data_IF_237371150247
#
_entry.id   IF_237371150247
#
_cell.length_a   1.000
_cell.length_b   1.000
_cell.length_c   1.000
_cell.angle_alpha   90.00
_cell.angle_beta   90.00
_cell.angle_gamma   90.00
#
_symmetry.space_group_name_H-M   'P 1'
#
loop_
_entity.id
_entity.type
_entity.pdbx_description
1 polymer ?
#
# COMPACT_ATOMS: atom_id res chain seq x y z
N UNK A 1 16.73 -1.34 5.97
CA UNK A 1 15.26 -1.25 6.13
C UNK A 1 14.87 -0.55 5.19
N UNK A 2 15.52 1.16 4.71
CA UNK A 2 15.56 2.07 4.10
C UNK A 2 15.88 1.51 2.71
N UNK A 3 17.15 0.51 2.67
CA UNK A 3 17.35 0.45 1.07
C UNK A 3 16.08 -0.64 0.44
N UNK A 4 15.45 -1.15 1.56
CA UNK A 4 13.86 -2.07 0.57
C UNK A 4 12.98 -0.92 0.42
N UNK A 5 12.47 -0.39 0.82
CA UNK A 5 11.90 0.93 0.53
C UNK A 5 12.29 1.20 -1.30
N UNK A 6 13.60 1.70 -1.13
CA UNK A 6 14.11 2.73 -2.25
C UNK A 6 14.26 1.52 -3.49
N UNK A 7 14.20 0.42 -2.83
CA UNK A 7 14.75 -0.84 -4.26
C UNK A 7 12.95 -1.14 -4.43
N UNK A 8 11.72 -0.99 -3.43
CA UNK A 8 10.74 -1.51 -4.12
C UNK A 8 10.35 -0.41 -4.97
N UNK A 9 10.52 0.78 -4.99
CA UNK A 9 9.79 1.82 -5.87
C UNK A 9 10.42 1.79 -6.87
N UNK A 10 11.92 1.47 -7.05
CA UNK A 10 12.51 1.07 -8.26
C UNK A 10 12.16 -0.10 -9.04
N UNK A 11 12.38 -1.07 -8.15
CA UNK A 11 11.03 -2.37 -8.61
C UNK A 11 9.50 -2.15 -9.28
N UNK A 12 9.21 -1.48 -8.33
CA UNK A 12 7.76 -0.95 -9.10
C UNK A 12 7.63 -0.22 -10.38
N UNK A 13 8.61 0.68 -10.69
CA UNK A 13 8.86 1.58 -11.49
C UNK A 13 9.15 0.64 -13.06
N UNK A 14 10.16 -0.10 -13.10
CA UNK A 14 11.08 -1.13 -13.83
C UNK A 14 9.78 -2.22 -14.73
N UNK A 15 9.22 -2.80 -13.25
CA UNK A 15 8.07 -3.74 -13.64
C UNK A 15 6.51 -3.33 -14.36
N UNK A 16 6.43 -1.68 -14.15
CA UNK A 16 5.32 -0.87 -14.32
C UNK A 16 6.11 -0.70 -16.79
N UNK A 17 6.87 -0.05 -16.31
CA UNK A 17 7.38 -0.23 -17.14
C UNK A 17 7.82 -0.89 -18.50
N UNK A 18 8.35 -2.57 -17.61
CA UNK A 18 8.05 -3.53 -19.05
C UNK A 18 6.14 -3.93 -18.94
N UNK A 19 5.33 -3.86 -18.27
CA UNK A 19 3.77 -3.98 -17.74
C UNK A 19 3.33 -3.08 -19.46
N UNK A 20 3.58 -1.99 -19.07
CA UNK A 20 3.21 -0.77 -20.04
C UNK A 20 4.00 -1.64 -21.72
N UNK A 21 5.51 -1.58 -21.88
CA UNK A 21 6.00 -2.08 -23.14
C UNK A 21 5.19 -2.99 -23.26
N UNK A 22 4.71 -4.67 -22.80
CA UNK A 22 4.04 -5.69 -23.18
C UNK A 22 3.09 -5.13 -23.79
N UNK A 23 2.13 -4.72 -23.27
CA UNK A 23 0.43 -3.78 -23.65
C UNK A 23 0.54 -2.97 -24.70
N UNK A 24 0.81 -2.33 -24.35
CA UNK A 24 1.07 -0.94 -25.82
C UNK A 24 1.62 -1.15 -26.46
N UNK A 25 2.52 -1.94 -26.47
CA UNK A 25 3.90 -1.55 -27.71
C UNK A 25 4.58 -0.63 -27.50
N UNK A 26 5.51 -0.64 -28.75
CA UNK A 26 5.88 1.09 -28.87
C UNK A 26 5.16 2.26 -29.61
N UNK A 27 4.03 2.07 -29.69
CA UNK A 27 2.81 2.76 -30.14
C UNK A 27 2.31 3.56 -29.19
N UNK A 28 2.24 4.84 -28.66
CA UNK A 28 1.41 6.02 -28.36
C UNK A 28 0.75 5.87 -27.14
N UNK A 29 1.59 6.70 -26.39
CA UNK A 29 0.34 7.16 -25.42
C UNK A 29 -0.61 7.78 -26.09
N UNK A 30 -1.89 7.47 -25.89
CA UNK A 30 -2.97 8.17 -26.58
C UNK A 30 -2.98 9.38 -25.80
N UNK A 31 -2.93 10.37 -26.60
CA UNK A 31 -3.34 11.79 -26.22
C UNK A 31 -4.61 12.03 -26.92
N UNK A 32 -5.32 12.85 -25.83
CA UNK A 32 -6.28 13.33 -26.15
C UNK A 32 -6.88 14.55 -27.23
N UNK A 33 -7.43 15.35 -27.85
CA UNK A 33 -7.36 16.12 -28.96
C UNK A 33 -6.54 17.33 -28.01
N UNK A 34 -6.51 17.73 -26.63
CA UNK A 34 -5.61 18.45 -26.20
C UNK A 34 -4.57 18.43 -25.95
N UNK A 35 -3.92 17.43 -25.98
CA UNK A 35 -2.50 17.33 -26.13
C UNK A 35 -2.58 16.24 -24.34
N UNK A 36 -3.11 15.80 -23.53
CA UNK A 36 -2.70 15.50 -22.65
C UNK A 36 -2.98 13.74 -22.72
N UNK A 37 -1.97 13.27 -21.80
CA UNK A 37 -1.88 11.84 -21.95
C UNK A 37 -3.52 11.12 -20.91
N UNK A 38 -3.80 10.22 -21.81
CA UNK A 38 -4.98 9.39 -21.61
C UNK A 38 -4.44 8.10 -21.20
N UNK A 39 -4.73 8.33 -19.33
CA UNK A 39 -4.42 7.26 -18.45
C UNK A 39 -6.14 6.52 -18.47
N UNK A 40 -5.55 5.07 -19.51
CA UNK A 40 -6.29 4.55 -19.74
C UNK A 40 -5.94 3.55 -18.33
N UNK A 41 -8.00 3.13 -18.22
CA UNK A 41 -8.07 2.00 -16.78
C UNK A 41 -6.89 1.06 -16.92
N UNK A 42 -6.53 0.09 -17.91
CA UNK A 42 -5.70 -0.82 -17.73
C UNK A 42 -4.25 -0.54 -17.25
N UNK A 43 -4.04 0.84 -17.60
CA UNK A 43 -2.86 1.38 -17.18
C UNK A 43 -2.52 1.20 -15.52
N UNK A 44 -3.81 1.88 -14.88
CA UNK A 44 -3.83 2.01 -13.50
C UNK A 44 -3.98 0.34 -12.82
N UNK A 45 -4.58 -0.46 -13.59
CA UNK A 45 -4.60 -1.39 -12.84
C UNK A 45 -2.94 -2.39 -13.22
N UNK A 46 -2.27 -2.13 -14.12
CA UNK A 46 -1.07 -2.75 -14.27
C UNK A 46 0.18 -1.84 -13.17
N UNK A 47 0.14 -0.69 -12.53
CA UNK A 47 0.23 0.01 -12.00
C UNK A 47 0.52 -1.14 -10.50
N UNK A 48 -0.95 -0.93 -10.14
CA UNK A 48 -0.91 -1.58 -8.93
C UNK A 48 -0.88 -3.03 -8.34
N UNK A 49 -0.53 -4.11 -9.87
CA UNK A 49 0.29 -4.90 -9.52
C UNK A 49 1.21 -5.03 -10.13
N UNK A 50 1.82 -3.76 -10.69
CA UNK A 50 3.70 -3.41 -10.91
C UNK A 50 3.91 -3.67 -9.10
N UNK A 51 3.46 -2.49 -8.20
CA UNK A 51 4.05 -2.34 -7.13
C UNK A 51 3.55 -3.87 -6.14
N UNK A 52 2.62 -4.24 -6.47
CA UNK A 52 2.59 -5.69 -5.57
C UNK A 52 3.36 -6.56 -5.88
N UNK A 53 3.77 -6.72 -7.17
CA UNK A 53 4.51 -7.99 -7.41
C UNK A 53 5.95 -7.13 -6.75
N UNK A 54 6.74 -5.68 -6.73
CA UNK A 54 7.93 -5.51 -6.34
C UNK A 54 8.15 -5.77 -5.10
N UNK A 55 6.69 -5.91 -3.69
CA UNK A 55 6.98 -6.23 -2.56
C UNK A 55 6.65 -7.85 -2.09
N UNK A 56 6.02 -8.58 -3.51
CA UNK A 56 6.66 -9.80 -3.08
C UNK A 56 8.09 -10.16 -3.76
N UNK A 57 8.82 -9.83 -4.72
CA UNK A 57 9.95 -10.13 -5.02
C UNK A 57 10.49 -9.70 -4.06
N UNK A 58 10.69 -8.17 -3.39
CA UNK A 58 11.56 -7.47 -2.14
C UNK A 58 11.06 -8.86 -0.80
N UNK A 59 9.95 -9.34 -0.67
CA UNK A 59 9.81 -10.18 0.10
C UNK A 59 10.27 -11.11 0.35
N UNK A 60 10.60 -11.93 -0.89
CA UNK A 60 11.10 -13.43 -0.88
C UNK A 60 12.82 -13.25 -1.05
N UNK A 61 12.96 -12.14 -1.71
CA UNK A 61 14.66 -11.60 -1.28
C UNK A 61 14.97 -11.60 -0.23
N UNK A 62 14.48 -10.93 0.49
CA UNK A 62 14.59 -10.60 2.42
C UNK A 62 14.63 -12.17 2.90
N UNK A 63 13.92 -12.72 2.47
CA UNK A 63 12.87 -14.44 3.00
C UNK A 63 14.45 -15.16 3.05
N UNK A 64 14.86 -15.40 1.17
CA UNK A 64 16.15 -15.85 0.91
C UNK A 64 17.53 -15.04 1.37
N UNK A 65 17.69 -13.92 1.69
CA UNK A 65 18.96 -13.66 2.46
C UNK A 65 19.06 -13.82 3.73
N UNK A 66 18.07 -13.39 4.18
CA UNK A 66 18.12 -14.13 6.12
C UNK A 66 17.93 -15.66 6.20
N UNK A 67 17.83 -16.38 4.96
CA UNK A 67 17.67 -17.74 5.48
C UNK A 67 16.42 -18.11 6.42
N UNK A 68 15.61 -17.01 6.41
CA UNK A 68 13.87 -17.67 6.92
C UNK A 68 13.05 -18.20 5.78
N UNK A 69 12.12 -19.03 6.88
CA UNK A 69 11.12 -19.39 5.79
C UNK A 69 10.53 -18.53 5.72
N UNK A 70 9.20 -18.40 4.55
CA UNK A 70 8.48 -16.52 4.01
C UNK A 70 7.54 -16.93 5.35
N UNK A 71 6.81 -18.56 5.52
CA UNK A 71 5.77 -18.28 6.86
C UNK A 71 6.75 -17.76 8.00
N UNK A 72 7.82 -17.32 8.42
CA UNK A 72 8.64 -17.09 9.68
C UNK A 72 8.28 -15.97 9.78
N UNK A 73 8.06 -15.05 8.89
CA UNK A 73 7.85 -13.37 8.62
C UNK A 73 7.18 -13.11 8.70
N UNK A 74 5.65 -13.75 9.57
CA UNK A 74 4.48 -13.29 9.99
C UNK A 74 4.05 -14.51 10.63
N UNK A 75 3.95 -13.58 12.00
CA UNK A 75 2.93 -14.09 13.09
C UNK A 75 1.79 -14.05 12.56
N UNK A 76 0.71 -15.29 12.63
CA UNK A 76 -0.39 -15.47 12.37
C UNK A 76 -1.18 -15.93 13.76
N UNK A 77 -0.95 -15.37 14.98
CA UNK A 77 -1.71 -16.66 15.88
C UNK A 77 -2.86 -15.96 15.87
N UNK A 78 -3.88 -17.05 15.83
CA UNK A 78 -5.52 -16.99 15.68
C UNK A 78 -6.07 -16.10 16.70
N UNK A 79 -6.38 -15.05 16.54
CA UNK A 79 -7.29 -14.34 17.18
C UNK A 79 -8.61 -14.73 17.57
N UNK A 80 -9.08 -14.54 18.34
CA UNK A 80 -9.91 -15.17 19.56
C UNK A 80 -11.72 -14.10 18.47
N UNK A 81 -12.80 -14.43 18.42
CA UNK A 81 -14.00 -13.39 18.14
C UNK A 81 -13.79 -12.37 18.65
N UNK A 82 -13.66 -11.98 19.74
CA UNK A 82 -13.82 -10.91 20.87
C UNK A 82 -12.70 -9.68 20.32
N UNK A 83 -11.44 -10.34 20.09
CA UNK A 83 -10.11 -9.44 19.01
C UNK A 83 -10.47 -9.17 17.97
N UNK A 84 -10.70 -9.80 17.01
CA UNK A 84 -11.62 -9.78 15.75
C UNK A 84 -12.60 -8.80 15.76
N UNK A 85 -13.35 -9.02 16.38
CA UNK A 85 -14.92 -7.89 16.74
C UNK A 85 -13.81 -6.53 16.84
N UNK A 86 -13.14 -6.82 17.51
CA UNK A 86 -12.27 -4.96 18.13
C UNK A 86 -11.52 -4.88 17.06
N UNK A 87 -11.02 -5.59 16.36
CA UNK A 87 -9.87 -5.49 15.00
C UNK A 87 -11.86 -4.77 13.90
N UNK A 88 -12.53 -5.20 13.74
CA UNK A 88 -13.19 -4.25 13.12
C UNK A 88 -14.30 -3.55 13.57
N UNK A 89 -14.41 -2.77 14.71
CA UNK A 89 -14.76 -1.47 15.43
C UNK A 89 -13.67 -0.49 15.08
N UNK A 90 -12.14 -0.62 15.62
CA UNK A 90 -11.09 -0.34 15.17
C UNK A 90 -11.07 0.58 13.78
N UNK A 91 -10.94 -0.43 12.89
CA UNK A 91 -10.92 -0.59 11.11
C UNK A 91 -12.14 0.73 11.12
N UNK A 92 -13.54 0.46 11.47
CA UNK A 92 -14.71 1.37 10.89
C UNK A 92 -14.68 2.89 12.08
N UNK A 93 -13.81 2.70 12.63
CA UNK A 93 -13.94 4.39 13.73
C UNK A 93 -12.48 4.90 13.04
N UNK A 94 -11.42 4.19 12.29
CA UNK A 94 -10.54 4.50 11.43
C UNK A 94 -10.79 5.45 10.07
N UNK A 95 -11.24 4.36 9.85
CA UNK A 95 -12.46 5.28 8.51
C UNK A 95 -12.72 6.04 8.09
N UNK A 96 -14.16 6.44 9.71
CA UNK A 96 -14.77 7.93 9.78
C UNK A 96 -13.17 9.24 10.26
N UNK A 97 -12.60 8.17 10.77
CA UNK A 97 -11.48 9.22 11.26
C UNK A 97 -10.82 9.91 10.19
N UNK A 98 -10.56 9.12 9.39
CA UNK A 98 -9.69 9.52 8.23
C UNK A 98 -10.47 10.33 7.10
N UNK A 99 -11.51 10.18 7.39
CA UNK A 99 -12.67 11.12 6.37
C UNK A 99 -12.78 12.39 6.76
N UNK A 100 -12.71 12.38 7.72
CA UNK A 100 -12.59 13.78 9.14
C UNK A 100 -11.79 14.64 8.59
N UNK A 101 -10.11 13.96 8.53
CA UNK A 101 -9.13 14.31 8.39
C UNK A 101 -8.90 14.50 6.97
N UNK A 102 -9.19 13.91 6.01
CA UNK A 102 -9.02 13.96 4.77
C UNK A 102 -10.00 15.10 4.24
N UNK A 103 -11.40 15.40 4.81
CA UNK A 103 -12.12 16.59 4.49
C UNK A 103 -10.85 17.76 4.83
N UNK A 104 -10.64 18.11 6.12
CA UNK A 104 -9.64 19.49 6.53
C UNK A 104 -9.03 19.42 5.79
N UNK A 105 -8.02 18.28 5.43
CA UNK A 105 -6.45 18.04 5.12
C UNK A 105 -6.91 18.90 3.24
N UNK A 106 -8.22 18.34 3.01
CA UNK A 106 -7.99 19.02 1.14
C UNK A 106 -8.24 20.27 1.23
N UNK A 107 -9.18 20.72 2.25
CA UNK A 107 -9.63 22.20 2.50
C UNK A 107 -8.54 22.95 2.75
N UNK A 108 -7.56 22.88 3.22
CA UNK A 108 -6.04 23.33 4.12
C UNK A 108 -5.31 23.53 2.18
N UNK A 109 -5.21 22.42 2.07
CA UNK A 109 -4.35 22.21 1.19
C UNK A 109 -4.80 22.86 -0.82
N UNK A 110 -5.77 22.84 -0.37
CA UNK A 110 -6.56 23.58 -1.54
C UNK A 110 -6.61 24.87 -1.62
N UNK A 111 -6.84 25.81 -0.77
CA UNK A 111 -6.60 27.30 -0.05
C UNK A 111 -4.72 27.54 -0.03
N UNK A 112 -3.92 26.53 -0.09
CA UNK A 112 -2.71 26.58 -0.38
C UNK A 112 -2.35 26.62 -1.80
N UNK A 113 -3.77 26.31 -2.50
CA UNK A 113 -2.79 26.17 -4.22
C UNK A 113 -2.73 25.04 -4.44
N UNK A 114 -2.30 23.94 -3.10
CA UNK A 114 -2.91 22.27 -4.09
C UNK A 114 -3.49 21.85 -4.52
N UNK A 115 -3.61 21.44 -5.66
CA UNK A 115 -5.05 20.67 -6.04
C UNK A 115 -4.02 19.01 -6.37
N UNK A 116 -5.03 18.29 -5.43
CA UNK A 116 -4.80 16.91 -6.07
C UNK A 116 -5.84 16.25 -6.91
N UNK A 117 -5.46 16.04 -7.87
CA UNK A 117 -6.16 15.32 -8.61
C UNK A 117 -5.74 13.56 -9.11
N UNK A 118 -6.28 13.06 -8.42
CA UNK A 118 -6.49 11.07 -8.08
C UNK A 118 -6.51 11.05 -9.58
N UNK A 119 -5.25 10.30 -10.17
CA UNK A 119 -5.32 9.60 -11.34
C UNK A 119 -6.54 8.22 -11.61
N UNK A 120 -7.63 8.97 -10.97
CA UNK A 120 -8.70 7.62 -11.30
C UNK A 120 -8.85 7.99 -12.54
N UNK A 121 -8.60 6.65 -13.30
CA UNK A 121 -10.02 6.05 -14.57
C UNK A 121 -10.54 4.79 -14.23
N UNK A 122 -11.90 5.43 -13.99
CA UNK A 122 -12.79 3.90 -13.99
C UNK A 122 -13.06 2.89 -14.86
N UNK A 123 -12.78 2.10 -14.69
CA UNK A 123 -12.69 0.49 -15.22
C UNK A 123 -13.87 1.05 -16.20
N UNK A 124 -14.08 0.65 -17.70
CA UNK A 124 -15.07 0.49 -18.91
C UNK A 124 -15.29 -0.73 -18.81
N UNK A 125 -15.19 -1.37 -18.63
CA UNK A 125 -15.56 -2.91 -18.74
C UNK A 125 -15.99 -3.46 -16.96
N UNK A 126 -16.57 -4.39 -17.11
CA UNK A 126 -17.12 -5.13 -15.99
C UNK A 126 -16.23 -5.86 -15.63
N UNK A 127 -14.92 -6.70 -16.26
CA UNK A 127 -13.98 -7.56 -16.00
C UNK A 127 -12.63 -5.78 -15.46
N UNK A 128 -12.57 -5.20 -15.99
CA UNK A 128 -11.68 -4.30 -15.48
C UNK A 128 -11.98 -3.86 -13.83
N UNK A 129 -13.46 -3.57 -13.44
CA UNK A 129 -13.64 -3.58 -12.05
C UNK A 129 -13.16 -4.84 -10.90
N UNK A 130 -13.49 -5.79 -11.80
CA UNK A 130 -13.15 -6.99 -10.76
C UNK A 130 -11.70 -6.71 -10.79
N UNK A 131 -10.82 -6.57 -11.66
CA UNK A 131 -9.53 -6.37 -11.69
C UNK A 131 -8.94 -5.70 -11.14
N UNK A 132 -9.77 -4.34 -10.53
CA UNK A 132 -9.26 -3.31 -9.90
C UNK A 132 -9.55 -3.68 -8.63
N UNK A 133 -11.14 -4.43 -8.31
CA UNK A 133 -11.07 -4.70 -6.84
C UNK A 133 -10.21 -5.63 -6.49
N UNK A 134 -9.85 -6.99 -7.25
CA UNK A 134 -8.75 -8.07 -7.09
C UNK A 134 -7.39 -7.31 -6.88
N UNK A 135 -6.85 -6.48 -7.17
CA UNK A 135 -5.75 -5.59 -6.99
C UNK A 135 -6.05 -4.84 -6.01
N UNK A 136 -6.75 -3.91 -6.30
CA UNK A 136 -6.96 -2.82 -4.86
C UNK A 136 -7.43 -3.25 -3.57
N UNK A 137 -8.20 -3.87 -3.59
CA UNK A 137 -8.82 -4.13 -1.76
C UNK A 137 -8.36 -5.73 -1.65
N UNK A 138 -7.75 -6.23 -2.53
CA UNK A 138 -7.28 -7.80 -1.90
C UNK A 138 -5.87 -7.98 -1.87
N UNK A 139 -5.15 -8.13 -3.09
CA UNK A 139 -3.82 -8.13 -3.44
C UNK A 139 -2.80 -7.15 -2.91
N UNK A 140 -2.83 -5.77 -3.25
CA UNK A 140 -2.22 -4.82 -2.29
C UNK A 140 -2.39 -4.86 -1.15
N UNK A 141 -3.22 -5.01 -0.15
CA UNK A 141 -3.52 -4.64 1.56
C UNK A 141 -2.64 -6.43 1.51
N UNK A 142 -2.92 -7.09 0.64
CA UNK A 142 -2.45 -8.51 1.55
C UNK A 142 -0.81 -8.11 1.55
N UNK A 143 -0.21 -7.81 0.43
CA UNK A 143 1.53 -8.10 0.35
C UNK A 143 1.90 -6.76 1.00
N UNK A 144 1.67 -5.69 0.89
CA UNK A 144 2.03 -4.48 1.93
C UNK A 144 1.83 -4.69 3.14
N UNK A 145 0.61 -5.32 4.06
CA UNK A 145 0.98 -5.62 5.05
C UNK A 145 2.56 -6.74 4.96
N UNK A 146 2.56 -7.72 4.38
CA UNK A 146 3.47 -8.74 4.70
C UNK A 146 4.83 -8.18 4.58
N UNK A 147 4.87 -7.31 3.74
CA UNK A 147 5.91 -6.34 3.66
C UNK A 147 6.50 -5.42 4.63
N UNK A 148 5.34 -4.68 4.78
CA UNK A 148 5.59 -3.40 5.72
C UNK A 148 5.34 -3.94 7.06
N UNK A 149 5.01 -4.84 7.44
CA UNK A 149 4.56 -5.64 8.74
C UNK A 149 5.53 -6.56 9.28
N UNK A 150 5.53 -7.16 8.16
CA UNK A 150 6.11 -8.67 8.20
C UNK A 150 8.11 -8.64 8.46
N UNK A 151 8.17 -7.83 7.13
CA UNK A 151 9.75 -7.14 7.05
C UNK A 151 10.21 -5.90 7.66
N UNK A 152 9.34 -4.65 7.75
CA UNK A 152 10.19 -3.85 7.61
C UNK A 152 10.14 -3.25 9.49
N UNK A 153 9.00 -3.57 9.85
CA UNK A 153 8.24 -3.35 11.44
C UNK A 153 9.09 -4.26 12.43
N UNK A 154 8.88 -5.27 11.84
CA UNK A 154 9.73 -6.68 12.57
C UNK A 154 10.80 -6.94 12.74
N UNK A 155 11.66 -6.95 11.62
CA UNK A 155 13.27 -5.99 11.88
C UNK A 155 13.25 -4.73 12.89
N UNK A 156 12.63 -3.82 12.93
CA UNK A 156 13.11 -2.59 13.82
C UNK A 156 12.43 -2.98 15.06
N UNK A 157 11.26 -3.78 15.11
CA UNK A 157 10.49 -3.98 16.36
C UNK A 157 11.52 -4.76 17.61
N UNK A 158 12.73 -5.52 16.38
CA UNK A 158 13.86 -5.75 17.29
C UNK A 158 14.75 -5.02 18.47
N UNK A 159 14.60 -3.49 17.95
CA UNK A 159 15.49 -2.81 18.51
C UNK A 159 14.50 -2.20 19.20
N UNK A 160 13.16 -1.50 19.08
CA UNK A 160 12.07 -1.27 19.97
C UNK A 160 10.95 -1.36 19.61
N UNK A 161 9.80 -1.45 19.78
CA UNK A 161 8.23 -1.68 19.14
C UNK A 161 7.67 -0.53 18.88
N UNK A 162 7.83 0.57 19.99
CA UNK A 162 7.51 1.55 19.32
C UNK A 162 7.53 2.48 18.75
N UNK A 163 9.09 2.57 18.29
CA UNK A 163 9.79 3.07 16.85
C UNK A 163 10.11 2.03 15.86
N UNK A 164 9.49 1.00 15.82
CA UNK A 164 9.23 -0.22 14.77
C UNK A 164 8.03 0.44 14.34
N UNK A 165 6.80 0.29 14.86
CA UNK A 165 5.07 1.18 14.38
C UNK A 165 5.66 2.36 13.96
N UNK A 166 5.75 3.01 14.48
CA UNK A 166 6.52 4.37 13.76
C UNK A 166 6.76 4.80 12.56
N UNK A 167 8.15 3.65 12.42
CA UNK A 167 9.17 3.15 11.36
C UNK A 167 8.28 3.01 10.29
N UNK A 168 7.70 2.08 10.64
CA UNK A 168 6.84 1.24 9.27
C UNK A 168 5.66 1.95 8.88
N UNK A 169 4.83 2.48 9.79
CA UNK A 169 3.62 3.95 9.27
C UNK A 169 4.39 4.66 8.55
N UNK A 170 5.54 5.04 8.92
CA UNK A 170 6.09 6.80 8.27
C UNK A 170 6.29 6.25 6.73
N UNK A 171 7.05 5.04 6.48
CA UNK A 171 7.56 4.35 5.23
C UNK A 171 6.27 3.72 4.45
N UNK A 172 5.40 3.15 4.97
CA UNK A 172 3.61 3.03 4.52
C UNK A 172 3.33 4.30 4.03
N UNK A 173 3.33 5.28 5.11
CA UNK A 173 2.75 6.71 4.31
C UNK A 173 3.51 7.13 3.29
N UNK A 174 5.31 7.16 3.00
CA UNK A 174 5.55 7.93 2.07
C UNK A 174 5.58 7.38 0.64
N UNK A 175 5.17 5.85 1.25
CA UNK A 175 5.00 5.20 -0.54
C UNK A 175 3.77 5.54 -1.33
N UNK A 176 2.38 5.81 -0.74
CA UNK A 176 1.97 6.46 -1.26
C UNK A 176 2.01 7.52 -2.76
N UNK A 177 3.48 8.71 -2.25
CA UNK A 177 3.82 9.52 -3.01
C UNK A 177 2.96 11.29 -2.62
N UNK A 178 1.68 10.60 -2.33
CA UNK A 178 0.77 12.33 -2.30
C UNK A 178 0.73 12.70 -0.64
N UNK A 179 0.61 13.98 -0.05
CA UNK A 179 0.29 14.59 0.95
C UNK A 179 -0.88 13.75 1.66
N UNK A 180 -2.05 13.71 1.27
CA UNK A 180 -3.20 13.04 1.77
C UNK A 180 -3.19 11.74 1.83
N UNK A 181 -2.53 11.13 0.98
CA UNK A 181 -2.68 9.08 1.04
C UNK A 181 -1.37 9.17 2.20
N UNK A 182 -0.57 9.85 2.34
CA UNK A 182 0.38 10.04 3.03
C UNK A 182 -0.14 10.11 4.64
N UNK A 183 -0.54 11.14 4.89
CA UNK A 183 -1.30 11.42 6.62
C UNK A 183 -2.06 10.02 6.31
N UNK A 184 -3.19 9.73 5.74
CA UNK A 184 -3.67 8.58 6.19
C UNK A 184 -3.46 7.31 6.60
N UNK A 185 -2.45 7.46 5.26
CA UNK A 185 -1.40 5.77 5.35
C UNK A 185 -0.43 5.70 6.53
N UNK A 186 -0.40 6.70 7.36
CA UNK A 186 0.46 7.12 8.59
C UNK A 186 0.07 6.76 9.51
N UNK A 187 -1.12 7.29 9.57
CA UNK A 187 -2.22 7.02 10.72
C UNK A 187 -2.83 5.54 11.08
N UNK A 188 -3.52 4.97 10.12
CA UNK A 188 -3.79 3.91 9.69
C UNK A 188 -2.86 2.84 10.09
N UNK A 189 -1.44 2.96 9.75
CA UNK A 189 -0.20 2.44 10.01
C UNK A 189 0.21 2.39 11.28
N UNK A 190 -0.07 3.54 12.28
CA UNK A 190 -0.05 3.59 13.64
C UNK A 190 -0.77 2.42 14.31
N UNK A 191 -1.91 2.88 14.07
CA UNK A 191 -3.18 1.89 14.95
C UNK A 191 -2.99 0.36 14.82
N UNK A 192 -2.53 -0.15 13.49
CA UNK A 192 -3.19 -1.48 12.73
C UNK A 192 -1.26 -1.90 13.32
N UNK A 193 -0.38 -1.29 12.93
CA UNK A 193 1.00 -1.84 12.67
C UNK A 193 0.94 -1.51 15.32
N UNK A 194 0.44 -1.02 15.67
CA UNK A 194 0.00 -1.44 17.52
C UNK A 194 -0.69 -2.10 17.41
N UNK A 195 -1.95 -2.80 16.83
CA UNK A 195 -2.44 -3.63 17.37
C UNK A 195 -2.33 -5.02 16.87
N UNK A 196 -1.18 -5.24 15.60
CA UNK A 196 -0.47 -6.25 15.30
C UNK A 196 0.84 -6.78 16.34
N UNK A 197 1.21 -5.57 17.35
CA UNK A 197 2.30 -6.05 18.29
C UNK A 197 1.36 -6.38 19.60
N UNK A 198 0.74 -5.60 19.82
CA UNK A 198 -0.51 -6.35 20.70
C UNK A 198 -1.26 -7.44 20.83
N UNK A 199 -1.37 -8.09 19.40
CA UNK A 199 -2.14 -9.17 19.56
C UNK A 199 -1.10 -10.28 19.09
N UNK A 200 -0.11 -10.10 18.73
CA UNK A 200 1.25 -10.94 18.02
C UNK A 200 0.85 -11.58 16.68
N UNK A 201 -0.13 -10.79 15.69
CA UNK A 201 -0.18 -11.28 14.97
C UNK A 201 -0.20 -10.51 13.66
N UNK A 202 -0.28 -10.51 12.20
CA UNK A 202 -0.76 -9.14 11.33
C UNK A 202 -2.22 -9.11 10.81
N UNK A 203 -3.15 -10.60 11.06
CA UNK A 203 -4.05 -10.35 10.60
C UNK A 203 -5.27 -9.06 11.14
N UNK A 204 -4.98 -8.56 12.17
CA UNK A 204 -5.54 -7.03 12.59
C UNK A 204 -5.50 -5.99 11.75
N UNK A 205 -4.22 -5.94 10.89
CA UNK A 205 -3.73 -5.23 9.58
C UNK A 205 -4.06 -5.65 7.60
N UNK A 206 -4.15 -6.58 8.03
CA UNK A 206 -4.55 -7.78 6.46
C UNK A 206 -6.65 -7.23 6.80
#
# INVERSE_FOLDING_TARGET
>A
TAWLFLLSEILAYIFAMIFYSIIYGSSSSRMDADGNIVTTPSVIIYGSFSVTLSLIVLTLIYSAYTHRKFTDLFNTEKLSAEKLQLTVFIALGMAQVCYLIDFFLSSVLYSAGYEYNPMSADPDTAAGWVLEVIATVITAPIFEELFYRGVIMRNAARVNKKFAVFLSAAIFGLAHGNPYQFVLGFLVGIVFGYADIKMNSIIPSI
#
